data_IF_161189714311
#
_entry.id   IF_161189714311
#
_cell.length_a   1.000
_cell.length_b   1.000
_cell.length_c   1.000
_cell.angle_alpha   90.00
_cell.angle_beta   90.00
_cell.angle_gamma   90.00
#
_symmetry.space_group_name_H-M   'P 1'
#
loop_
_entity.id
_entity.type
_entity.pdbx_description
1 polymer ?
#
# COMPACT_ATOMS: atom_id res chain seq x y z
N UNK A 1 -2.96 17.76 11.33
CA UNK A 1 -1.97 16.43 11.67
C UNK A 1 -1.98 15.16 11.44
N UNK A 2 -1.60 14.19 10.95
CA UNK A 2 -1.95 12.69 11.34
C UNK A 2 -1.50 11.85 12.86
N UNK A 3 -2.45 10.95 13.00
CA UNK A 3 -1.67 9.80 13.98
C UNK A 3 -0.24 10.00 14.47
N UNK A 4 0.87 10.42 13.91
CA UNK A 4 2.13 10.26 14.01
C UNK A 4 2.98 8.91 14.41
N UNK A 5 2.26 7.88 13.82
CA UNK A 5 2.58 6.46 14.00
C UNK A 5 4.24 5.83 13.00
N UNK A 6 3.42 6.53 11.44
CA UNK A 6 4.68 6.78 10.90
C UNK A 6 5.08 8.07 10.09
N UNK A 7 6.48 7.76 10.77
CA UNK A 7 7.18 9.53 9.88
C UNK A 7 6.74 9.46 8.72
N UNK A 8 6.47 10.81 7.99
CA UNK A 8 6.18 10.90 6.81
C UNK A 8 5.40 12.26 6.73
N UNK A 9 4.76 12.61 5.12
CA UNK A 9 4.00 13.29 5.02
C UNK A 9 3.29 12.90 4.05
N UNK A 10 1.61 13.13 3.62
CA UNK A 10 0.93 12.86 2.92
C UNK A 10 0.76 13.92 1.78
N UNK A 11 1.23 13.35 0.66
CA UNK A 11 1.61 14.43 -0.74
C UNK A 11 0.29 14.28 -1.71
N UNK A 12 0.09 15.84 -2.31
CA UNK A 12 -0.62 15.11 -3.92
C UNK A 12 -0.14 14.48 -4.81
N UNK A 13 -1.01 14.09 -5.50
CA UNK A 13 -0.22 13.58 -7.23
C UNK A 13 -0.51 15.02 -7.51
N UNK A 14 1.19 14.70 -8.56
CA UNK A 14 1.01 16.11 -9.89
C UNK A 14 -0.06 16.67 -10.52
N UNK A 15 -0.33 17.88 -10.71
CA UNK A 15 -1.46 18.15 -11.66
C UNK A 15 -1.59 17.65 -13.42
N UNK A 16 -0.50 17.64 -13.57
CA UNK A 16 -0.23 16.88 -15.40
C UNK A 16 -1.26 15.46 -15.11
N UNK A 17 -1.30 14.39 -13.82
CA UNK A 17 -1.85 13.46 -13.49
C UNK A 17 -3.77 13.61 -13.38
N UNK A 18 -4.63 12.62 -14.04
CA UNK A 18 -5.65 12.53 -13.53
C UNK A 18 -6.00 12.01 -12.54
N UNK A 19 -6.32 13.33 -11.61
CA UNK A 19 -6.46 12.76 -10.33
C UNK A 19 -8.33 13.30 -9.90
N UNK A 20 -8.84 11.89 -8.91
CA UNK A 20 -8.30 10.85 -7.89
C UNK A 20 -7.49 9.94 -9.00
N UNK A 21 -6.42 9.11 -8.38
CA UNK A 21 -5.56 7.80 -9.18
C UNK A 21 -7.22 6.94 -8.63
N UNK A 22 -7.98 7.06 -9.78
CA UNK A 22 -9.28 6.08 -9.68
C UNK A 22 -9.66 4.36 -10.70
N UNK A 23 -9.37 3.09 -10.10
CA UNK A 23 -9.14 1.80 -10.73
C UNK A 23 -8.17 0.89 -10.17
N UNK A 24 -8.09 -0.30 -11.17
CA UNK A 24 -7.06 -1.33 -10.64
C UNK A 24 -5.55 -0.48 -11.32
N UNK A 25 -4.44 -0.93 -10.16
CA UNK A 25 -3.47 -0.56 -10.32
C UNK A 25 -2.30 -1.83 -9.83
N UNK A 26 -1.18 -1.80 -10.42
CA UNK A 26 -0.33 -3.02 -10.43
C UNK A 26 0.20 -2.64 -8.72
N UNK A 27 0.33 -3.83 -7.80
CA UNK A 27 1.21 -3.33 -6.45
C UNK A 27 2.30 -4.35 -6.33
N UNK A 28 3.36 -3.46 -6.41
CA UNK A 28 4.64 -5.00 -6.66
C UNK A 28 5.44 -4.81 -5.00
N UNK A 29 5.53 -6.06 -4.39
CA UNK A 29 6.28 -6.26 -3.70
C UNK A 29 7.32 -6.02 -3.23
N UNK A 30 8.26 -5.31 -2.41
CA UNK A 30 9.96 -4.95 -1.84
C UNK A 30 9.64 -5.19 -0.32
N UNK A 31 11.13 -5.80 -0.32
CA UNK A 31 11.26 -6.98 0.53
C UNK A 31 10.40 -7.58 1.18
N UNK A 32 10.60 -8.32 2.35
CA UNK A 32 9.93 -9.23 3.03
C UNK A 32 8.69 -8.21 3.82
N UNK A 33 7.28 -8.78 3.50
CA UNK A 33 5.83 -8.47 4.10
C UNK A 33 4.85 -9.20 4.61
N UNK A 34 4.56 -9.26 5.41
CA UNK A 34 3.23 -9.82 6.56
C UNK A 34 2.31 -10.00 5.23
N UNK A 35 1.67 -8.63 5.13
CA UNK A 35 0.66 -8.48 4.46
C UNK A 35 0.56 -9.14 2.72
N UNK A 36 1.72 -9.15 1.98
CA UNK A 36 1.75 -9.81 1.01
C UNK A 36 2.81 -10.87 0.56
N UNK A 37 3.08 -11.84 1.91
CA UNK A 37 3.79 -12.72 2.01
C UNK A 37 2.85 -13.99 1.03
N UNK A 38 3.84 -14.47 0.45
CA UNK A 38 3.64 -15.76 -0.34
C UNK A 38 3.02 -15.24 -1.62
N UNK A 39 3.18 -13.63 -2.06
CA UNK A 39 3.14 -13.30 -3.62
C UNK A 39 4.56 -13.08 -4.17
N UNK A 40 4.88 -13.73 -5.27
CA UNK A 40 5.74 -13.46 -5.80
C UNK A 40 5.34 -11.98 -6.88
N UNK A 41 5.97 -11.26 -7.54
CA UNK A 41 6.19 -10.18 -8.49
C UNK A 41 4.47 -9.45 -8.25
N UNK A 42 3.94 -8.63 -9.33
CA UNK A 42 2.91 -7.55 -9.12
C UNK A 42 1.62 -8.18 -9.33
N UNK A 43 0.44 -7.61 -8.60
CA UNK A 43 -0.59 -8.13 -8.33
C UNK A 43 -1.87 -6.74 -8.52
N UNK A 44 -2.98 -7.17 -9.22
CA UNK A 44 -3.46 -5.79 -9.22
C UNK A 44 -4.55 -5.67 -7.74
N UNK A 45 -4.53 -4.45 -7.74
CA UNK A 45 -5.49 -3.99 -6.38
C UNK A 45 -6.53 -2.34 -6.86
N UNK A 46 -7.68 -2.55 -6.26
CA UNK A 46 -7.92 -1.40 -6.53
C UNK A 46 -7.59 -0.15 -5.30
N UNK A 47 -7.85 1.01 -6.54
CA UNK A 47 -7.16 2.36 -5.97
C UNK A 47 -8.53 3.11 -6.14
N UNK A 48 -8.54 4.43 -4.61
CA UNK A 48 -9.48 5.51 -5.04
C UNK A 48 -8.86 6.64 -4.17
N UNK A 49 -7.65 7.44 -4.84
CA UNK A 49 -7.35 8.32 -3.87
C UNK A 49 -6.61 10.07 -4.83
N UNK A 50 -6.67 10.91 -3.95
CA UNK A 50 -6.02 11.94 -4.36
C UNK A 50 -4.44 12.05 -4.15
N UNK A 51 -4.19 11.69 -2.97
CA UNK A 51 -2.99 11.82 -2.00
C UNK A 51 -2.30 10.51 -1.80
N UNK A 52 -0.93 10.54 -1.70
CA UNK A 52 -0.17 9.42 -1.40
C UNK A 52 0.67 9.95 -0.26
N UNK A 53 1.12 8.44 0.51
CA UNK A 53 2.30 8.45 1.44
C UNK A 53 3.66 8.91 0.93
N UNK A 54 4.41 9.76 1.85
CA UNK A 54 5.64 9.87 1.61
C UNK A 54 6.71 9.37 2.68
N UNK A 55 6.28 8.42 3.16
CA UNK A 55 7.57 7.99 4.40
C UNK A 55 8.84 8.51 4.42
N UNK A 56 9.48 8.72 5.37
CA UNK A 56 10.89 9.35 5.80
C UNK A 56 12.00 7.93 5.85
N UNK A 57 11.34 6.81 6.12
CA UNK A 57 12.17 5.38 6.67
C UNK A 57 11.63 4.73 5.25
N UNK A 58 12.61 4.69 5.11
CA UNK A 58 12.22 3.55 3.36
C UNK A 58 11.97 2.05 3.66
N UNK A 59 12.58 1.32 4.47
CA UNK A 59 12.50 0.38 5.32
C UNK A 59 10.91 -0.21 5.71
N UNK A 60 10.41 0.62 6.01
CA UNK A 60 8.92 0.47 6.41
C UNK A 60 7.72 -0.08 5.14
N UNK A 61 8.66 0.13 3.75
CA UNK A 61 7.81 0.50 2.14
C UNK A 61 8.03 -1.21 2.64
N UNK A 62 6.93 -1.71 2.02
CA UNK A 62 6.93 -3.13 1.53
C UNK A 62 5.81 -3.38 0.05
N UNK A 63 5.20 -2.56 -0.26
CA UNK A 63 4.65 -2.58 -2.04
C UNK A 63 4.58 -1.06 -1.99
N UNK A 64 5.51 -0.93 -3.34
CA UNK A 64 5.23 0.06 -4.39
C UNK A 64 4.27 -0.29 -5.61
N UNK A 65 3.42 1.02 -6.00
CA UNK A 65 2.89 1.08 -7.03
C UNK A 65 3.36 2.43 -8.06
N UNK A 66 2.94 2.24 -9.45
CA UNK A 66 3.42 3.30 -10.05
C UNK A 66 2.45 4.31 -10.69
N UNK A 67 2.21 5.28 -10.53
CA UNK A 67 1.05 6.02 -11.03
C UNK A 67 1.12 7.55 -11.82
N UNK A 68 1.93 7.40 -12.92
CA UNK A 68 3.00 8.87 -13.09
C UNK A 68 4.09 8.97 -12.40
N UNK A 69 4.44 8.40 -10.76
CA UNK A 69 5.08 9.10 -9.76
C UNK A 69 5.13 7.73 -9.09
N UNK A 70 6.15 6.80 -8.34
CA UNK A 70 6.37 5.95 -7.72
C UNK A 70 5.95 6.44 -6.46
N UNK A 71 5.26 5.59 -5.81
CA UNK A 71 4.55 5.75 -4.48
C UNK A 71 4.68 4.34 -3.39
N UNK A 72 4.65 4.52 -2.18
CA UNK A 72 4.28 3.54 -1.18
C UNK A 72 3.04 2.99 -1.40
N UNK A 73 2.48 2.14 -1.69
CA UNK A 73 1.10 1.30 -1.60
C UNK A 73 0.98 0.28 -0.69
N UNK A 74 2.12 -0.30 0.23
CA UNK A 74 1.85 -0.92 1.24
C UNK A 74 2.99 -0.49 2.38
N UNK A 75 2.61 -0.41 3.40
CA UNK A 75 3.90 0.02 4.97
C UNK A 75 3.46 -1.10 6.06
N UNK A 76 4.86 -1.47 6.63
CA UNK A 76 4.96 -2.05 7.73
C UNK A 76 5.70 -2.07 8.62
N UNK A 77 5.67 -1.67 9.61
CA UNK A 77 6.24 -1.15 11.47
C UNK A 77 5.55 -1.69 12.46
N UNK A 78 6.44 -3.06 12.85
CA UNK A 78 5.93 -3.54 14.16
C UNK A 78 4.86 -3.83 14.28
N UNK A 79 3.77 -3.40 14.78
CA UNK A 79 2.24 -4.21 14.79
C UNK A 79 1.47 -2.94 14.02
N UNK A 80 2.08 -1.98 13.14
CA UNK A 80 1.17 -0.68 12.27
C UNK A 80 1.36 -1.28 10.92
N UNK A 81 0.11 -1.77 10.06
CA UNK A 81 -0.11 -1.90 9.10
C UNK A 81 -0.68 -0.69 8.25
N UNK A 82 -0.21 -0.64 7.01
CA UNK A 82 -0.81 0.03 5.72
C UNK A 82 -1.16 -0.01 4.56
N UNK A 83 -2.15 -0.45 3.93
CA UNK A 83 -2.52 -0.35 2.48
C UNK A 83 -2.91 1.04 1.75
N UNK A 84 -2.63 1.66 0.48
CA UNK A 84 -3.02 2.50 -0.27
C UNK A 84 -4.33 2.38 -0.67
N UNK A 85 -4.06 0.70 -1.57
CA UNK A 85 -5.56 -0.11 -2.10
C UNK A 85 -6.65 -0.15 -1.10
N UNK A 86 -7.82 -0.61 -1.27
CA UNK A 86 -8.66 -0.79 -0.74
C UNK A 86 -8.56 -2.48 -1.01
N UNK A 87 -8.14 -3.41 0.21
CA UNK A 87 -8.13 -4.73 -0.16
C UNK A 87 -9.25 -5.64 -0.27
N UNK A 88 -10.21 -4.89 0.95
CA UNK A 88 -11.64 -5.50 0.36
C UNK A 88 -12.78 -5.40 -0.75
N UNK A 89 -11.67 -4.29 -2.01
CA UNK A 89 -12.81 -3.98 -3.61
C UNK A 89 -11.23 -4.84 -4.15
N UNK A 90 -10.23 -5.81 -3.81
CA UNK A 90 -9.16 -6.22 -4.91
C UNK A 90 -9.62 -7.74 -5.22
N UNK A 91 -10.38 -8.30 -5.14
CA UNK A 91 -10.77 -9.92 -4.96
C UNK A 91 -9.67 -10.62 -4.44
N UNK A 92 -9.43 -11.53 -5.09
CA UNK A 92 -8.61 -12.74 -4.55
C UNK A 92 -7.44 -12.15 -3.79
N UNK A 93 -6.76 -11.12 -4.53
CA UNK A 93 -6.05 -10.50 -3.99
C UNK A 93 -6.17 -9.43 -2.68
N UNK A 94 -6.86 -9.14 -2.52
CA UNK A 94 -7.21 -8.19 -1.74
C UNK A 94 -7.76 -9.37 -0.47
N UNK A 95 -8.72 -10.60 -0.50
CA UNK A 95 -9.16 -11.54 0.33
C UNK A 95 -7.13 -12.01 1.22
N UNK A 96 -6.75 -12.24 0.33
CA UNK A 96 -5.47 -12.86 0.67
C UNK A 96 -4.45 -11.83 1.79
N UNK A 97 -4.43 -10.56 1.07
CA UNK A 97 -4.00 -9.77 2.22
C UNK A 97 -4.56 -9.13 3.47
N UNK A 98 -5.77 -9.38 3.57
CA UNK A 98 -6.49 -9.80 5.10
C UNK A 98 -6.43 -10.97 5.71
N UNK A 99 -6.24 -11.75 4.93
CA UNK A 99 -5.97 -13.25 5.58
C UNK A 99 -4.58 -13.18 6.16
N UNK A 100 -3.66 -12.61 5.46
CA UNK A 100 -2.64 -12.65 5.65
C UNK A 100 -2.66 -11.42 7.13
N UNK A 101 -2.92 -10.60 6.98
CA UNK A 101 -3.33 -10.01 8.18
C UNK A 101 -3.99 -10.77 9.51
N UNK A 102 -4.65 -11.15 9.17
CA UNK A 102 -5.60 -11.95 10.34
C UNK A 102 -5.09 -13.52 10.43
N UNK A 103 -4.13 -14.07 10.11
CA UNK A 103 -2.93 -14.78 10.64
C UNK A 103 -1.62 -14.02 11.73
N UNK A 104 -1.37 -13.13 11.19
CA UNK A 104 -0.25 -12.59 11.97
C UNK A 104 -0.38 -12.22 13.29
N UNK A 105 -2.30 -11.80 13.25
CA UNK A 105 -3.05 -10.72 14.43
C UNK A 105 -2.98 -12.13 15.48
N UNK A 106 -3.33 -13.33 15.12
CA UNK A 106 -3.57 -14.71 15.77
C UNK A 106 -2.50 -15.06 16.55
N UNK A 107 -1.02 -14.79 15.96
CA UNK A 107 0.09 -15.27 16.67
C UNK A 107 0.00 -14.51 17.80
#
# INVERSE_FOLDING_TARGET
>A
KGLNLLNGKVVRFPKKLKVPHIGWNLVEAVGDSVLLSNYDGKKWAYFAHSYYPLPKDKEIIKGITLYGVEFPSVVEEKNVFGTQFHPEKSGEFGRHVIQNFVEYVRR
#
